data_IF_440463349485
#
_entry.id   IF_440463349485
#
_cell.length_a   1.000
_cell.length_b   1.000
_cell.length_c   1.000
_cell.angle_alpha   90.00
_cell.angle_beta   90.00
_cell.angle_gamma   90.00
#
_symmetry.space_group_name_H-M   'P 1'
#
loop_
_entity.id
_entity.type
_entity.pdbx_description
1 polymer ?
#
# COMPACT_ATOMS: atom_id res chain seq x y z
N UNK A 1 24.98 11.18 -7.55
CA UNK A 1 26.39 11.96 -7.51
C UNK A 1 26.43 12.91 -6.73
N UNK A 2 25.30 13.84 -7.06
CA UNK A 2 24.99 15.27 -6.40
C UNK A 2 24.90 14.97 -4.49
N UNK A 3 23.99 14.19 -4.50
CA UNK A 3 23.95 13.81 -3.23
C UNK A 3 24.72 12.99 -2.16
N UNK A 4 25.36 11.68 -3.05
CA UNK A 4 26.52 11.35 -2.50
C UNK A 4 27.98 11.87 -2.09
N UNK A 5 27.62 12.77 -2.75
CA UNK A 5 29.02 13.72 -2.56
C UNK A 5 29.33 15.08 -1.60
N UNK A 6 27.49 15.63 -1.18
CA UNK A 6 27.39 16.85 -0.94
C UNK A 6 28.34 16.35 0.51
N UNK A 7 29.09 17.61 0.73
CA UNK A 7 29.70 18.10 2.09
C UNK A 7 28.88 18.03 3.17
N UNK A 8 27.38 18.06 3.34
CA UNK A 8 26.51 17.97 4.35
C UNK A 8 25.25 17.31 3.68
N UNK A 9 24.51 16.58 4.59
CA UNK A 9 23.77 15.46 4.28
C UNK A 9 22.14 16.23 4.04
N UNK A 10 21.64 15.99 2.73
CA UNK A 10 19.96 16.98 2.84
C UNK A 10 19.08 16.01 3.75
N UNK A 11 17.70 16.58 3.77
CA UNK A 11 17.12 15.61 4.77
C UNK A 11 16.25 14.57 4.04
N UNK A 12 16.39 14.30 2.64
CA UNK A 12 15.92 13.13 1.97
C UNK A 12 16.70 12.09 2.07
N UNK A 13 15.53 10.96 1.89
CA UNK A 13 16.21 9.23 2.15
C UNK A 13 17.63 8.50 1.06
N UNK A 14 17.79 9.74 0.27
CA UNK A 14 19.20 9.39 -0.70
C UNK A 14 20.16 10.13 0.24
N UNK A 15 20.06 10.89 0.77
CA UNK A 15 21.22 11.64 1.42
C UNK A 15 20.98 11.00 2.83
N UNK A 16 20.34 10.16 3.14
CA UNK A 16 20.51 9.40 3.99
C UNK A 16 21.02 8.22 4.20
N UNK A 17 20.96 7.18 3.16
CA UNK A 17 21.23 6.58 2.48
C UNK A 17 22.38 6.55 2.66
N UNK A 18 23.50 7.68 1.83
CA UNK A 18 24.82 7.81 1.84
C UNK A 18 25.72 8.71 2.60
N UNK A 19 25.07 9.17 3.61
CA UNK A 19 26.18 9.85 4.86
C UNK A 19 25.97 8.94 5.79
N UNK A 20 24.40 7.91 6.26
CA UNK A 20 24.71 7.02 7.53
C UNK A 20 26.00 6.37 7.66
N UNK A 21 26.08 6.25 8.72
CA UNK A 21 27.23 5.42 9.51
C UNK A 21 26.56 4.30 9.41
N UNK A 22 26.12 3.33 9.26
CA UNK A 22 25.14 2.27 8.84
C UNK A 22 25.35 1.82 7.20
N UNK A 23 25.38 2.96 6.56
CA UNK A 23 25.04 2.71 5.10
C UNK A 23 26.19 3.73 4.27
N UNK A 24 26.63 4.57 4.48
CA UNK A 24 27.60 5.42 3.81
C UNK A 24 28.75 4.24 2.65
N UNK A 25 29.22 3.31 3.22
CA UNK A 25 29.61 2.28 2.79
C UNK A 25 29.49 1.10 2.39
N UNK A 26 27.86 1.37 1.88
CA UNK A 26 27.63 0.09 0.86
C UNK A 26 28.10 -0.09 -0.28
N UNK A 27 28.41 -1.05 -0.81
CA UNK A 27 28.85 -1.26 -2.13
C UNK A 27 28.22 -0.89 -3.13
N UNK A 28 28.79 -0.29 -4.37
CA UNK A 28 27.59 0.35 -5.67
C UNK A 28 26.58 -0.29 -6.15
N UNK A 29 26.28 -1.60 -6.19
CA UNK A 29 25.00 -3.05 -6.13
C UNK A 29 24.60 -2.57 -5.37
N UNK A 30 24.53 -2.68 -3.79
CA UNK A 30 23.48 -2.48 -3.31
C UNK A 30 22.89 -1.19 -2.41
N UNK A 31 23.82 -0.21 -2.75
CA UNK A 31 23.33 0.78 -2.98
C UNK A 31 22.13 1.27 -4.20
N UNK A 32 22.30 0.85 -5.30
CA UNK A 32 21.69 1.30 -6.43
C UNK A 32 20.41 0.45 -5.80
N UNK A 33 19.85 -0.78 -5.52
CA UNK A 33 19.22 -1.93 -5.26
C UNK A 33 17.92 -0.93 -3.85
N UNK A 34 18.93 -0.66 -3.20
CA UNK A 34 18.16 0.52 -1.86
C UNK A 34 17.38 1.26 -2.63
N UNK A 35 17.91 2.25 -3.77
CA UNK A 35 17.68 3.50 -4.74
C UNK A 35 16.27 3.00 -5.39
N UNK A 36 16.61 1.93 -6.12
CA UNK A 36 15.34 1.15 -6.93
C UNK A 36 14.10 0.50 -5.62
N UNK A 37 14.01 0.01 -4.36
CA UNK A 37 13.52 -0.61 -3.81
C UNK A 37 12.97 0.70 -3.00
N UNK A 38 13.51 1.66 -2.98
CA UNK A 38 12.56 3.17 -2.60
C UNK A 38 11.25 3.36 -3.40
N UNK A 39 12.02 3.80 -4.96
CA UNK A 39 11.32 4.24 -6.03
C UNK A 39 10.29 3.28 -6.26
N UNK A 40 10.33 2.03 -6.24
CA UNK A 40 9.32 1.10 -6.59
C UNK A 40 8.05 0.71 -5.54
N UNK A 41 8.96 0.91 -4.59
CA UNK A 41 7.69 0.49 -3.54
C UNK A 41 7.45 1.90 -2.58
N UNK A 42 7.56 2.74 -2.83
CA UNK A 42 6.24 4.54 -3.01
C UNK A 42 6.10 4.86 -4.05
N UNK A 43 5.94 4.34 -5.07
CA UNK A 43 5.08 4.67 -6.62
C UNK A 43 3.92 4.26 -6.84
N UNK A 44 4.08 3.17 -7.34
CA UNK A 44 2.93 1.99 -7.33
C UNK A 44 1.86 1.60 -6.92
N UNK A 45 2.53 1.32 -5.63
CA UNK A 45 1.56 0.78 -4.64
C UNK A 45 0.21 2.00 -4.07
N UNK A 46 1.31 2.93 -4.00
CA UNK A 46 0.53 4.62 -3.24
C UNK A 46 -0.86 4.46 -4.51
N UNK A 47 -0.03 5.14 -5.81
CA UNK A 47 -0.62 5.08 -6.90
C UNK A 47 -1.68 4.36 -6.94
N UNK A 48 -1.57 3.42 -7.18
CA UNK A 48 -2.84 1.97 -7.09
C UNK A 48 -3.86 1.83 -5.78
N UNK A 49 -3.62 2.51 -4.67
CA UNK A 49 -4.34 2.50 -3.37
C UNK A 49 -5.19 3.44 -4.27
N UNK A 50 -4.47 5.04 -4.38
CA UNK A 50 -4.89 6.53 -4.59
C UNK A 50 -6.34 5.70 -5.69
N UNK A 51 -6.16 4.74 -7.04
CA UNK A 51 -6.96 4.95 -7.91
C UNK A 51 -8.17 3.95 -7.33
N UNK A 52 -7.34 2.68 -6.61
CA UNK A 52 -8.63 1.48 -5.75
C UNK A 52 -9.06 2.40 -4.67
N UNK A 53 -9.41 3.58 -4.27
CA UNK A 53 -9.49 4.08 -3.56
C UNK A 53 -11.51 4.75 -4.16
N UNK A 54 -10.62 5.79 -5.37
CA UNK A 54 -12.28 5.96 -6.64
C UNK A 54 -13.19 4.87 -6.83
N UNK A 55 -12.03 3.62 -6.99
CA UNK A 55 -12.92 3.12 -7.79
C UNK A 55 -14.11 2.05 -6.57
N UNK A 56 -13.40 1.97 -5.29
CA UNK A 56 -14.15 1.18 -4.12
C UNK A 56 -15.21 2.00 -3.97
N UNK A 57 -14.67 3.49 -3.87
CA UNK A 57 -15.72 4.17 -2.92
C UNK A 57 -17.54 4.19 -4.54
N UNK A 58 -16.72 4.36 -5.66
CA UNK A 58 -18.31 3.96 -6.57
C UNK A 58 -18.68 2.62 -6.99
N UNK A 59 -18.06 1.76 -6.31
CA UNK A 59 -18.73 0.00 -5.53
C UNK A 59 -19.43 0.14 -4.51
N UNK A 60 -19.06 1.23 -3.73
CA UNK A 60 -19.97 1.37 -2.57
C UNK A 60 -20.70 2.57 -2.55
N UNK A 61 -21.28 3.09 -3.24
CA UNK A 61 -22.15 4.27 -2.98
C UNK A 61 -22.51 4.88 -1.53
N UNK A 62 -23.26 3.24 -0.46
CA UNK A 62 -23.74 3.93 0.47
C UNK A 62 -22.22 4.69 1.27
N UNK A 63 -21.19 3.95 1.28
CA UNK A 63 -19.76 4.41 2.31
C UNK A 63 -19.49 5.52 1.30
N UNK A 64 -19.97 5.96 0.02
CA UNK A 64 -19.51 7.34 -0.41
C UNK A 64 -20.26 8.32 0.61
N UNK A 65 -21.87 8.00 0.67
CA UNK A 65 -22.77 8.61 1.36
C UNK A 65 -21.99 9.21 2.76
N UNK A 66 -22.01 8.10 3.43
CA UNK A 66 -21.20 8.70 4.83
C UNK A 66 -20.05 9.20 4.80
N UNK A 67 -19.02 9.27 3.87
CA UNK A 67 -17.60 9.90 4.04
C UNK A 67 -18.38 11.48 3.68
N UNK A 68 -19.09 11.39 2.51
CA UNK A 68 -19.47 12.73 2.26
C UNK A 68 -20.47 13.45 3.40
N UNK A 69 -21.16 12.73 4.45
CA UNK A 69 -22.15 13.56 5.69
C UNK A 69 -20.95 13.29 6.96
N UNK A 70 -19.86 13.21 7.01
CA UNK A 70 -18.55 13.22 8.04
C UNK A 70 -17.08 13.00 7.28
N UNK A 71 -16.33 13.89 6.92
CA UNK A 71 -15.11 13.96 6.23
C UNK A 71 -13.73 13.29 7.40
N UNK A 72 -14.74 13.41 8.61
CA UNK A 72 -13.58 12.82 9.57
C UNK A 72 -13.02 11.31 9.67
N UNK A 73 -14.39 10.64 8.82
CA UNK A 73 -14.10 8.75 8.35
C UNK A 73 -13.12 8.98 7.58
N UNK A 74 -12.22 9.96 6.64
CA UNK A 74 -11.34 9.88 6.36
C UNK A 74 -10.12 9.08 6.67
N UNK A 75 -9.95 8.87 7.90
CA UNK A 75 -8.83 8.64 9.27
C UNK A 75 -9.04 6.77 8.65
N UNK A 76 -10.22 6.51 9.07
CA UNK A 76 -10.89 4.90 9.18
C UNK A 76 -10.93 4.55 7.50
N UNK A 77 -10.88 5.57 6.33
CA UNK A 77 -11.52 5.07 5.50
C UNK A 77 -10.21 4.50 4.84
N UNK A 78 -8.99 5.14 5.06
CA UNK A 78 -7.44 5.63 4.75
C UNK A 78 -7.02 3.86 4.44
N UNK A 79 -6.91 3.49 6.19
CA UNK A 79 -6.34 2.37 5.74
C UNK A 79 -7.86 1.22 5.41
N UNK A 80 -8.54 1.26 5.57
CA UNK A 80 -9.56 0.11 4.71
C UNK A 80 -9.25 -0.41 3.51
N UNK A 81 -9.66 1.42 2.67
CA UNK A 81 -9.59 1.16 1.28
C UNK A 81 -7.80 0.43 1.04
N UNK A 82 -6.83 0.43 2.09
CA UNK A 82 -5.28 -0.21 1.34
C UNK A 82 -5.97 -1.61 1.51
N UNK A 83 -6.71 -1.44 2.84
CA UNK A 83 -6.73 -3.36 3.12
C UNK A 83 -7.71 -4.45 1.71
N UNK A 84 -8.64 -2.90 1.19
CA UNK A 84 -9.27 -3.73 -0.05
C UNK A 84 -8.86 -3.66 -1.08
N UNK A 85 -7.72 -2.70 -1.41
CA UNK A 85 -7.68 -3.05 -2.55
C UNK A 85 -6.16 -4.09 -2.92
N UNK A 86 -5.55 -3.81 -1.25
CA UNK A 86 -4.11 -4.56 -1.31
C UNK A 86 -3.52 -4.33 -2.31
N UNK A 87 -2.60 -3.08 -2.68
CA UNK A 87 -1.45 -3.37 -3.85
C UNK A 87 -0.71 -4.05 -4.12
N UNK A 88 -0.39 -5.09 -3.29
CA UNK A 88 0.89 -5.95 -3.36
C UNK A 88 -0.43 -7.25 -3.26
N UNK A 89 -0.19 -8.43 -4.06
CA UNK A 89 -1.07 -9.38 -4.07
C UNK A 89 -0.38 -10.21 -2.62
N UNK A 90 1.05 -10.56 -2.42
CA UNK A 90 2.20 -11.30 -1.93
C UNK A 90 3.49 -10.93 -1.67
N UNK A 91 3.78 -11.30 -0.70
CA UNK A 91 5.36 -11.40 -0.43
C UNK A 91 5.91 -12.71 -0.26
N UNK A 92 7.37 -13.10 -0.65
CA UNK A 92 7.77 -14.10 -0.42
C UNK A 92 9.02 -14.26 0.77
N UNK A 93 9.25 -14.98 1.55
CA UNK A 93 10.55 -15.38 2.46
C UNK A 93 11.33 -16.52 1.58
N UNK A 94 12.52 -16.54 2.20
CA UNK A 94 13.44 -18.29 2.67
C UNK A 94 13.25 -18.63 3.98
N UNK A 95 12.97 -19.67 4.15
CA UNK A 95 13.08 -20.36 5.48
C UNK A 95 14.67 -20.46 5.53
N UNK A 96 15.06 -19.94 6.94
CA UNK A 96 16.61 -20.09 7.14
C UNK A 96 16.90 -21.10 8.05
N UNK A 97 15.65 -21.52 8.79
CA UNK A 97 15.82 -22.95 9.42
C UNK A 97 14.64 -23.95 9.20
N UNK A 98 14.86 -25.13 9.98
CA UNK A 98 13.07 -25.65 9.40
C UNK A 98 12.60 -25.19 10.46
N UNK A 99 11.33 -24.94 10.41
CA UNK A 99 9.73 -24.55 11.32
C UNK A 99 8.70 -25.42 11.04
N UNK A 100 7.80 -25.25 11.97
CA UNK A 100 6.71 -26.14 11.44
C UNK A 100 5.23 -24.84 11.56
N UNK A 101 4.52 -24.80 10.72
CA UNK A 101 3.38 -24.04 10.65
C UNK A 101 1.75 -24.65 10.38
N UNK A 102 1.16 -24.63 11.09
CA UNK A 102 -0.51 -25.65 10.92
C UNK A 102 -0.18 -26.76 10.74
N UNK A 103 1.00 -27.29 11.49
CA UNK A 103 1.32 -29.10 11.34
C UNK A 103 1.80 -29.13 9.99
N UNK A 104 2.43 -28.33 9.12
CA UNK A 104 2.98 -28.87 8.53
C UNK A 104 4.95 -28.41 8.15
N UNK A 105 5.74 -29.04 8.06
CA UNK A 105 7.07 -28.94 8.20
C UNK A 105 7.46 -27.95 7.09
N UNK A 106 8.32 -27.01 7.13
CA UNK A 106 8.86 -25.69 6.52
C UNK A 106 9.97 -26.39 6.45
N UNK A 107 10.64 -26.85 5.57
CA UNK A 107 12.43 -26.80 5.19
C UNK A 107 13.10 -25.83 5.28
N UNK A 108 14.86 -25.40 5.99
CA UNK A 108 15.62 -24.53 5.57
C UNK A 108 15.77 -24.61 4.10
N UNK A 109 15.94 -23.23 3.69
CA UNK A 109 15.89 -23.27 1.98
C UNK A 109 14.55 -23.15 0.94
N UNK A 110 13.17 -23.36 1.18
CA UNK A 110 11.95 -23.14 1.24
C UNK A 110 11.42 -21.87 0.97
N UNK A 111 10.90 -22.10 -0.03
CA UNK A 111 10.23 -20.91 -0.43
C UNK A 111 8.84 -20.40 0.01
N UNK A 112 8.34 -19.49 0.75
CA UNK A 112 7.49 -19.50 2.16
C UNK A 112 6.51 -17.74 1.18
N UNK A 113 5.61 -18.16 0.80
CA UNK A 113 5.16 -17.05 0.21
C UNK A 113 3.41 -16.70 1.28
N UNK A 114 3.63 -15.36 1.36
CA UNK A 114 2.86 -14.99 1.95
C UNK A 114 1.10 -13.87 1.45
N UNK A 115 0.52 -14.62 1.08
CA UNK A 115 -0.48 -14.27 0.73
C UNK A 115 -1.52 -12.98 1.23
N UNK A 116 -1.02 -11.86 0.95
CA UNK A 116 -1.54 -10.76 1.41
C UNK A 116 -2.94 -10.32 1.13
N UNK A 117 -3.40 -10.36 0.01
CA UNK A 117 -4.19 -10.68 -0.79
C UNK A 117 -5.42 -11.67 0.05
N UNK A 118 -4.90 -12.85 0.11
CA UNK A 118 -5.85 -13.94 0.74
C UNK A 118 -6.32 -13.64 2.29
N UNK A 119 -5.12 -12.96 3.25
CA UNK A 119 -5.31 -12.65 4.31
C UNK A 119 -5.99 -11.39 4.66
N UNK A 120 -6.18 -10.75 3.67
CA UNK A 120 -6.85 -9.16 3.92
C UNK A 120 -8.33 -9.33 3.83
N UNK A 121 -8.69 -10.98 3.32
CA UNK A 121 -9.99 -11.41 3.03
C UNK A 121 -10.73 -12.36 4.00
N UNK A 122 -9.77 -12.92 5.14
CA UNK A 122 -9.86 -13.69 5.64
C UNK A 122 -11.23 -13.46 6.65
N UNK A 123 -12.58 -14.34 6.44
CA UNK A 123 -13.40 -13.73 7.26
C UNK A 123 -13.33 -14.42 8.88
N UNK A 124 -12.61 -15.11 9.19
CA UNK A 124 -11.86 -15.44 10.52
C UNK A 124 -11.75 -14.42 11.54
N UNK A 125 -10.46 -13.69 10.36
CA UNK A 125 -9.69 -12.84 11.19
C UNK A 125 -10.80 -10.83 10.87
N UNK A 126 -11.33 -11.07 9.83
CA UNK A 126 -12.36 -9.55 8.95
C UNK A 126 -13.72 -10.18 8.55
N UNK A 127 -14.31 -9.11 9.69
CA UNK A 127 -15.81 -9.29 9.48
C UNK A 127 -16.21 -8.67 8.10
N UNK A 128 -16.25 -9.36 7.40
CA UNK A 128 -17.64 -9.07 5.85
C UNK A 128 -16.40 -8.60 4.96
N UNK A 129 -15.11 -9.12 4.80
CA UNK A 129 -14.00 -8.90 4.37
C UNK A 129 -14.05 -8.47 2.29
N UNK A 130 -15.04 -8.81 2.10
CA UNK A 130 -14.95 -8.54 0.55
C UNK A 130 -15.69 -7.20 0.37
N UNK A 131 -16.45 -6.70 1.35
CA UNK A 131 -17.02 -4.78 1.65
C UNK A 131 -16.01 -3.98 1.91
N UNK A 132 -16.41 -3.31 1.20
CA UNK A 132 -15.28 -1.57 1.88
C UNK A 132 -16.49 -0.96 3.33
N UNK A 133 -15.92 -1.12 4.58
CA UNK A 133 -16.62 -0.49 5.12
C UNK A 133 -15.67 0.55 5.83
N UNK A 134 -15.99 2.07 5.74
CA UNK A 134 -15.18 3.18 6.19
C UNK A 134 -15.18 3.73 7.28
N UNK A 135 -16.13 3.12 8.06
CA UNK A 135 -15.92 3.13 9.35
C UNK A 135 -15.50 1.91 10.42
N UNK A 136 -14.89 0.89 10.02
CA UNK A 136 -14.39 -0.07 10.35
C UNK A 136 -13.82 0.20 11.97
N UNK A 137 -14.25 -0.47 12.83
CA UNK A 137 -13.58 -0.56 14.47
C UNK A 137 -12.29 -0.90 14.68
N UNK A 138 -11.59 -1.64 13.72
CA UNK A 138 -9.99 -1.96 13.48
C UNK A 138 -9.72 -1.96 11.99
N UNK A 139 -9.39 -0.88 11.26
CA UNK A 139 -9.27 -0.47 10.19
C UNK A 139 -7.73 -0.94 9.31
N UNK A 140 -6.88 -0.87 10.63
CA UNK A 140 -5.60 -1.29 10.09
C UNK A 140 -5.17 -2.36 10.64
N UNK A 141 -5.90 -3.31 10.45
CA UNK A 141 -6.11 -4.97 10.98
C UNK A 141 -5.92 -5.26 9.74
N UNK A 142 -4.73 -5.02 8.65
CA UNK A 142 -4.95 -6.06 7.87
C UNK A 142 -3.37 -5.91 7.33
N UNK A 143 -2.87 -7.30 6.36
CA UNK A 143 -1.77 -7.06 5.98
C UNK A 143 -1.09 -6.39 4.65
N UNK A 144 -1.50 -5.68 3.91
CA UNK A 144 -0.76 -4.69 2.88
C UNK A 144 0.34 -4.12 2.77
N UNK A 145 0.61 -4.00 4.33
CA UNK A 145 1.93 -3.29 4.93
C UNK A 145 2.66 -3.99 5.06
N UNK A 146 2.85 -5.64 5.04
CA UNK A 146 3.36 -6.88 5.80
C UNK A 146 3.25 -6.60 6.69
N UNK A 147 4.19 -7.47 7.89
CA UNK A 147 4.24 -7.67 8.87
C UNK A 147 6.09 -7.92 9.56
N UNK A 148 6.30 -7.70 10.46
CA UNK A 148 7.78 -8.33 11.51
C UNK A 148 8.78 -7.07 11.18
N UNK A 149 9.46 -7.40 10.85
CA UNK A 149 10.55 -6.59 10.43
C UNK A 149 10.71 -5.95 9.43
N UNK A 150 10.18 -6.42 8.05
CA UNK A 150 9.93 -6.38 6.63
C UNK A 150 8.76 -5.58 6.56
N UNK A 151 8.14 -5.01 8.12
CA UNK A 151 7.43 -4.02 7.82
C UNK A 151 7.29 -2.82 6.85
N UNK A 152 6.45 -2.01 6.11
CA UNK A 152 6.62 -1.35 5.18
C UNK A 152 7.01 0.28 5.95
N UNK A 153 8.18 0.65 5.66
CA UNK A 153 8.34 1.94 6.13
C UNK A 153 8.06 2.52 6.07
N UNK A 154 7.49 3.32 4.85
CA UNK A 154 6.86 4.18 4.05
C UNK A 154 5.20 4.13 4.77
N UNK A 155 4.77 3.23 5.38
CA UNK A 155 3.54 3.35 5.75
C UNK A 155 2.37 4.57 6.32
N UNK A 156 3.10 5.47 6.84
CA UNK A 156 2.42 6.37 7.11
C UNK A 156 2.54 7.56 6.02
N UNK A 157 3.54 7.82 5.08
CA UNK A 157 3.73 8.62 3.96
C UNK A 157 2.35 8.08 3.07
N UNK A 158 2.40 6.54 2.94
CA UNK A 158 1.10 6.30 2.09
C UNK A 158 -0.23 6.63 2.41
N UNK A 159 -0.61 6.22 4.12
CA UNK A 159 -1.98 6.90 4.54
C UNK A 159 -1.88 8.36 4.45
N UNK A 160 -0.70 9.24 4.93
CA UNK A 160 -0.99 10.40 4.92
C UNK A 160 -1.32 11.32 3.30
N UNK A 161 -0.52 10.74 2.30
CA UNK A 161 -0.90 10.73 0.96
C UNK A 161 -2.28 10.76 0.35
N UNK A 162 -2.85 9.34 0.71
CA UNK A 162 -4.43 8.85 0.89
C UNK A 162 -4.89 10.16 1.62
N UNK A 163 -4.81 10.79 2.50
CA UNK A 163 -5.99 11.45 3.47
C UNK A 163 -5.63 12.53 3.09
N UNK A 164 -4.53 13.25 2.48
CA UNK A 164 -4.23 14.70 1.88
C UNK A 164 -5.01 14.62 0.83
N UNK A 165 -5.02 13.65 0.00
CA UNK A 165 -5.47 13.87 -1.83
C UNK A 165 -6.98 13.55 -1.25
N UNK A 166 -7.87 12.72 -0.18
CA UNK A 166 -9.17 12.69 -0.01
C UNK A 166 -9.73 13.65 0.24
N UNK A 167 -9.06 14.72 1.04
CA UNK A 167 -9.39 15.91 1.20
C UNK A 167 -9.72 17.17 0.53
N UNK A 168 -8.35 16.95 -0.50
CA UNK A 168 -8.42 17.79 -1.37
C UNK A 168 -9.85 17.94 -2.44
N UNK A 169 -9.96 16.63 -2.92
CA UNK A 169 -10.82 15.44 -4.00
C UNK A 169 -12.25 16.25 -3.00
N UNK A 170 -12.77 15.95 -2.12
CA UNK A 170 -13.93 16.63 -1.51
C UNK A 170 -13.93 18.14 -1.14
N UNK A 171 -13.23 18.84 -1.15
CA UNK A 171 -12.87 20.37 -1.12
C UNK A 171 -13.27 20.90 -2.60
N UNK A 172 -13.19 19.83 -3.78
CA UNK A 172 -13.04 20.45 -4.95
C UNK A 172 -14.39 19.88 -5.81
N UNK A 173 -14.83 18.41 -5.24
CA UNK A 173 -15.25 17.81 -6.31
C UNK A 173 -16.70 16.56 -5.31
N UNK A 174 -17.66 17.39 -5.80
CA UNK A 174 -19.23 16.55 -5.25
C UNK A 174 -19.01 14.99 -6.06
N UNK A 175 -18.74 14.41 -6.79
CA UNK A 175 -17.96 13.04 -7.32
C UNK A 175 -17.07 12.91 -8.33
N UNK A 176 -16.54 12.02 -8.53
CA UNK A 176 -15.42 11.39 -9.26
C UNK A 176 -16.65 9.89 -9.71
N UNK A 177 -16.87 10.04 -10.81
CA UNK A 177 -17.49 8.92 -11.62
C UNK A 177 -16.63 8.01 -12.13
N UNK A 178 -16.77 7.01 -12.07
CA UNK A 178 -15.78 5.80 -12.81
C UNK A 178 -16.96 5.61 -14.07
N UNK A 179 -16.36 5.66 -15.09
CA UNK A 179 -17.18 6.10 -16.16
C UNK A 179 -17.55 4.40 -16.86
N UNK A 180 -16.60 3.57 -16.59
CA UNK A 180 -16.47 2.05 -17.46
C UNK A 180 -15.73 1.19 -16.16
N UNK A 181 -15.89 -0.21 -16.17
CA UNK A 181 -14.95 -1.02 -15.50
C UNK A 181 -13.54 -0.82 -16.19
N UNK A 182 -13.08 -1.12 -15.12
CA UNK A 182 -11.60 -0.47 -15.26
C UNK A 182 -10.34 -2.08 -15.87
N UNK A 183 -9.43 -1.43 -16.86
CA UNK A 183 -8.69 -2.36 -17.38
C UNK A 183 -7.86 -2.69 -16.02
N UNK A 184 -7.18 -3.73 -15.63
CA UNK A 184 -6.11 -4.17 -14.66
C UNK A 184 -5.02 -4.54 -15.67
N UNK A 185 -3.82 -3.94 -15.05
CA UNK A 185 -2.38 -4.23 -15.21
C UNK A 185 -2.43 -6.43 -15.37
N UNK A 186 -1.93 -6.54 -15.95
CA UNK A 186 -1.76 -7.98 -16.05
C UNK A 186 -0.53 -8.72 -15.50
N UNK A 187 -0.96 -8.77 -14.08
CA UNK A 187 0.33 -9.06 -12.99
C UNK A 187 0.05 -9.94 -12.25
N UNK A 188 0.62 -10.77 -11.05
CA UNK A 188 0.10 -11.72 -10.34
C UNK A 188 1.03 -11.09 -8.62
N UNK A 189 1.56 -9.44 -9.05
CA UNK A 189 2.39 -9.43 -8.15
C UNK A 189 1.95 -7.72 -7.46
N UNK A 190 1.62 -6.80 -8.88
CA UNK A 190 1.09 -5.83 -8.16
C UNK A 190 -0.34 -5.72 -8.73
N UNK A 191 -1.58 -4.67 -8.14
CA UNK A 191 -2.78 -5.71 -8.48
C UNK A 191 -3.27 -3.69 -8.40
N UNK A 192 -2.79 -3.83 -9.76
CA UNK A 192 -2.40 -1.66 -10.74
C UNK A 192 -4.31 -2.06 -11.67
N UNK A 193 -4.17 -0.63 -11.87
CA UNK A 193 -5.06 0.01 -13.12
C UNK A 193 -4.14 0.35 -14.15
N UNK A 194 -4.24 -0.20 -15.51
CA UNK A 194 -4.04 -0.09 -16.62
C UNK A 194 -4.52 1.00 -17.02
N UNK A 195 -6.20 1.34 -16.96
CA UNK A 195 -7.29 2.27 -17.87
C UNK A 195 -8.17 2.30 -16.96
N UNK A 196 -8.41 3.71 -16.36
CA UNK A 196 -9.55 3.80 -15.99
C UNK A 196 -10.05 4.88 -15.89
N UNK A 197 -10.79 5.35 -16.84
CA UNK A 197 -11.41 6.97 -17.61
C UNK A 197 -12.65 7.38 -16.02
N UNK A 198 -12.63 8.51 -15.59
CA UNK A 198 -13.44 8.92 -14.81
C UNK A 198 -14.00 10.37 -15.13
N UNK A 199 -15.28 10.73 -14.78
CA UNK A 199 -15.42 11.87 -14.63
C UNK A 199 -15.62 13.04 -13.63
N UNK A 200 -15.52 13.91 -13.24
CA UNK A 200 -15.69 14.58 -11.99
C UNK A 200 -16.75 15.64 -12.55
N UNK A 201 -17.32 15.92 -10.90
CA UNK A 201 -18.15 16.56 -10.68
C UNK A 201 -17.91 17.46 -9.79
N UNK A 202 -18.23 18.81 -10.14
CA UNK A 202 -18.02 20.08 -9.05
C UNK A 202 -19.15 19.81 -8.39
#
# INVERSE_FOLDING_TARGET
NQRVNAKEPGNDLISMLAHSPATRNMPPEEFLGNILLLIVGGNDTTRNSMTGSVLALNRFPKEFEKLKANHALIETMVPEVIRWQTPLAHMRRTAMEDHEIGGKTIKKGDKVVMWYLSGNRDEEAIERPEELIIDRARPRQHLSFGFGVHRCVGNRLAEMQLKILWEEILARFSHIEVMQEPERVRSNFVRGYAYMPVKLHA
#
